data_IF_425146863229
#
_entry.id   IF_425146863229
#
_cell.length_a   1.000
_cell.length_b   1.000
_cell.length_c   1.000
_cell.angle_alpha   90.00
_cell.angle_beta   90.00
_cell.angle_gamma   90.00
#
_symmetry.space_group_name_H-M   'P 1'
#
loop_
_entity.id
_entity.type
_entity.pdbx_description
1 polymer ?
#
# COMPACT_ATOMS: atom_id res chain seq x y z
N UNK A 1 13.01 9.52 10.02
CA UNK A 1 12.63 7.81 10.06
C UNK A 1 11.12 7.57 10.25
N UNK A 2 10.25 8.51 11.04
CA UNK A 2 9.11 8.38 11.09
C UNK A 2 8.22 8.04 9.69
N UNK A 3 8.50 9.04 8.82
CA UNK A 3 7.89 9.13 7.55
C UNK A 3 7.85 8.51 6.62
N UNK A 4 9.21 7.51 6.39
CA UNK A 4 9.26 6.32 5.85
C UNK A 4 8.51 5.41 5.89
N UNK A 5 8.25 4.69 7.29
CA UNK A 5 7.79 3.83 7.94
C UNK A 5 6.00 4.29 7.94
N UNK A 6 5.87 5.58 7.96
CA UNK A 6 4.46 5.61 8.00
C UNK A 6 3.87 5.24 6.60
N UNK A 7 4.72 5.98 5.73
CA UNK A 7 4.03 5.28 4.42
C UNK A 7 4.33 4.00 4.14
N UNK A 8 5.21 3.38 4.46
CA UNK A 8 5.42 2.28 3.84
C UNK A 8 4.34 1.31 4.77
N UNK A 9 3.62 1.07 5.87
CA UNK A 9 2.73 0.98 6.79
C UNK A 9 1.44 0.82 5.49
N UNK A 10 1.15 2.19 5.95
CA UNK A 10 -0.38 2.52 5.26
C UNK A 10 -0.69 2.63 4.13
N UNK A 11 0.36 2.46 3.08
CA UNK A 11 0.20 1.86 1.37
C UNK A 11 0.32 0.24 1.89
N UNK A 12 0.97 -0.43 2.46
CA UNK A 12 0.44 -1.94 2.23
C UNK A 12 -0.27 -2.16 2.79
N UNK A 13 -1.39 -1.53 4.11
CA UNK A 13 -2.35 -1.78 4.69
C UNK A 13 -3.63 -1.46 3.55
N UNK A 14 -3.33 -0.34 3.05
CA UNK A 14 -4.52 0.23 2.13
C UNK A 14 -4.82 -0.69 0.63
N UNK A 15 -3.47 -1.65 0.75
CA UNK A 15 -3.46 -2.70 -0.46
C UNK A 15 -4.33 -3.64 -0.14
N UNK A 16 -3.76 -4.55 1.06
CA UNK A 16 -4.76 -5.41 1.66
C UNK A 16 -5.71 -5.32 2.11
N UNK A 17 -6.27 -4.42 2.56
CA UNK A 17 -7.48 -4.10 2.96
C UNK A 17 -8.81 -3.74 1.78
N UNK A 18 -8.16 -3.43 0.83
CA UNK A 18 -8.57 -3.15 -0.90
C UNK A 18 -9.08 -4.58 -1.50
N UNK A 19 -7.51 -5.65 -1.44
CA UNK A 19 -7.87 -6.21 -1.88
C UNK A 19 -9.06 -7.56 -1.02
N UNK A 20 -8.43 -7.54 0.26
CA UNK A 20 -9.89 -8.57 0.75
C UNK A 20 -11.32 -7.77 0.50
N UNK A 21 -11.61 -6.40 -0.03
CA UNK A 21 -12.90 -5.81 0.23
C UNK A 21 -13.14 -6.24 -1.14
N UNK A 22 -12.48 -6.55 -2.43
CA UNK A 22 -12.69 -7.25 -3.39
C UNK A 22 -12.78 -8.90 -3.11
N UNK A 23 -12.22 -9.26 -2.74
CA UNK A 23 -12.62 -10.80 -2.38
C UNK A 23 -13.92 -11.14 -1.78
N UNK A 24 -14.36 -9.86 -0.60
CA UNK A 24 -15.75 -10.13 -0.14
C UNK A 24 -16.69 -10.04 -1.17
N UNK A 25 -16.80 -9.15 -2.03
CA UNK A 25 -17.30 -8.56 -3.13
C UNK A 25 -17.37 -9.86 -4.19
N UNK A 26 -16.45 -10.40 -4.35
CA UNK A 26 -16.29 -11.57 -5.57
C UNK A 26 -16.35 -10.70 -7.01
N UNK A 27 -17.49 -11.23 -7.53
CA UNK A 27 -17.03 -11.13 -9.22
C UNK A 27 -17.28 -9.71 -9.15
N UNK A 28 -18.08 -9.21 -8.44
CA UNK A 28 -19.07 -7.76 -8.51
C UNK A 28 -18.01 -6.85 -8.11
N UNK A 29 -16.34 -7.06 -7.52
CA UNK A 29 -15.59 -7.07 -6.73
C UNK A 29 -14.31 -6.19 -7.70
N UNK A 30 -14.93 -6.50 -9.03
CA UNK A 30 -13.85 -6.10 -10.00
C UNK A 30 -15.02 -5.24 -11.01
N UNK A 31 -16.11 -5.25 -10.74
CA UNK A 31 -17.14 -4.41 -11.95
C UNK A 31 -17.51 -2.65 -10.86
N UNK A 32 -17.28 -1.61 -12.07
CA UNK A 32 -17.18 -0.43 -11.82
C UNK A 32 -18.26 0.10 -10.93
N UNK A 33 -19.57 -0.39 -10.79
CA UNK A 33 -20.98 -0.36 -10.29
C UNK A 33 -20.31 -0.21 -8.51
N UNK A 34 -19.26 -0.75 -8.14
CA UNK A 34 -18.66 -0.96 -7.02
C UNK A 34 -17.78 -0.03 -6.44
N UNK A 35 -17.37 0.73 -5.49
CA UNK A 35 -16.20 1.85 -5.37
C UNK A 35 -15.22 0.89 -5.08
N UNK A 36 -15.19 -0.46 -4.50
CA UNK A 36 -13.88 -0.94 -4.06
C UNK A 36 -13.02 -1.47 -5.45
N UNK A 37 -13.16 -1.37 -6.47
CA UNK A 37 -12.35 -1.48 -7.64
C UNK A 37 -11.16 -0.28 -7.97
N UNK A 38 -12.20 0.87 -7.77
CA UNK A 38 -11.63 1.61 -7.84
C UNK A 38 -10.25 2.51 -6.55
N UNK A 39 -10.51 1.67 -5.61
CA UNK A 39 -9.83 2.04 -4.51
C UNK A 39 -8.83 0.94 -4.33
N UNK A 40 -8.81 -0.49 -4.63
CA UNK A 40 -8.25 -1.09 -4.95
C UNK A 40 -6.74 -0.96 -6.16
N UNK A 41 -7.63 -0.44 -7.53
CA UNK A 41 -6.49 0.47 -8.24
C UNK A 41 -5.76 1.67 -7.96
N UNK A 42 -6.51 2.09 -6.97
CA UNK A 42 -5.63 3.43 -6.38
C UNK A 42 -4.35 2.69 -5.17
N UNK A 43 -5.11 2.20 -4.73
CA UNK A 43 -3.87 1.53 -3.54
C UNK A 43 -2.83 0.83 -4.00
N UNK A 44 -2.76 0.12 -5.44
CA UNK A 44 -1.83 -0.56 -5.73
C UNK A 44 -1.01 0.66 -6.64
N UNK A 45 -1.54 2.10 -6.83
CA UNK A 45 -0.43 2.75 -7.61
C UNK A 45 0.06 3.22 -6.11
N UNK A 46 -0.11 3.15 -5.20
CA UNK A 46 0.30 4.36 -3.88
C UNK A 46 1.40 3.11 -3.17
N UNK A 47 1.62 2.34 -3.59
CA UNK A 47 2.56 1.01 -3.57
C UNK A 47 4.43 1.65 -4.27
N UNK A 48 4.07 2.19 -5.61
CA UNK A 48 4.84 2.68 -6.30
C UNK A 48 5.39 3.89 -6.17
N UNK A 49 4.70 5.05 -5.89
CA UNK A 49 4.68 6.33 -6.29
C UNK A 49 5.39 7.00 -4.77
N UNK A 50 6.09 7.99 -4.78
CA UNK A 50 6.71 8.46 -3.97
C UNK A 50 8.27 7.58 -3.52
N UNK A 51 8.22 6.56 -4.13
CA UNK A 51 9.37 6.02 -3.76
C UNK A 51 8.15 4.48 -3.37
N UNK A 52 8.64 3.62 -4.07
CA UNK A 52 8.31 1.96 -3.94
C UNK A 52 8.68 1.80 -2.64
N UNK A 53 7.56 0.97 -1.82
CA UNK A 53 7.50 0.40 -0.16
C UNK A 53 8.83 -0.27 -0.44
N UNK A 54 9.30 -0.99 -1.06
CA UNK A 54 10.74 -2.22 -1.03
C UNK A 54 11.68 -1.14 -0.77
N UNK A 55 12.21 -0.15 -1.67
CA UNK A 55 13.05 0.71 -1.52
C UNK A 55 13.16 1.79 -0.43
N UNK A 56 12.06 2.39 0.08
CA UNK A 56 11.55 2.71 1.36
C UNK A 56 12.11 1.78 2.24
N UNK A 57 11.59 1.06 2.26
CA UNK A 57 11.82 -0.07 3.38
C UNK A 57 13.60 -0.50 3.78
N UNK A 58 14.74 -0.18 2.72
CA UNK A 58 15.93 -0.27 2.38
C UNK A 58 16.31 1.09 3.32
N UNK A 59 16.17 2.10 2.89
CA UNK A 59 16.47 3.52 3.09
C UNK A 59 16.18 3.54 4.57
N UNK A 60 14.93 2.78 4.99
CA UNK A 60 14.74 3.39 6.32
C UNK A 60 15.49 2.33 7.46
N UNK A 61 15.95 0.62 7.03
CA UNK A 61 16.78 -0.22 7.97
C UNK A 61 18.38 0.51 7.90
N UNK A 62 18.62 0.90 6.69
CA UNK A 62 19.69 1.61 6.81
C UNK A 62 19.73 2.66 7.93
N UNK A 63 18.91 3.71 7.82
CA UNK A 63 18.81 4.78 8.85
C UNK A 63 18.55 4.57 10.18
N UNK A 64 17.91 3.29 10.69
CA UNK A 64 18.47 2.38 11.71
C UNK A 64 19.73 1.98 12.37
N UNK A 65 20.57 1.23 11.60
CA UNK A 65 21.73 1.17 11.44
C UNK A 65 22.65 1.99 11.77
N UNK A 66 22.47 3.01 10.85
CA UNK A 66 23.17 4.23 10.56
C UNK A 66 23.30 4.94 12.57
N UNK A 67 21.51 4.90 13.14
CA UNK A 67 21.39 5.57 14.66
C UNK A 67 21.89 4.55 16.13
N UNK A 68 22.03 3.16 15.44
CA UNK A 68 22.53 2.60 16.73
C UNK A 68 24.75 2.56 17.03
#
# INVERSE_FOLDING_TARGET
QYSIAAKVYCTQAAFEVSSDAIQLHGGYGLAKEFLVEKLFRDARASMIEDGTNEVLTLAGARKVIDSY
#
